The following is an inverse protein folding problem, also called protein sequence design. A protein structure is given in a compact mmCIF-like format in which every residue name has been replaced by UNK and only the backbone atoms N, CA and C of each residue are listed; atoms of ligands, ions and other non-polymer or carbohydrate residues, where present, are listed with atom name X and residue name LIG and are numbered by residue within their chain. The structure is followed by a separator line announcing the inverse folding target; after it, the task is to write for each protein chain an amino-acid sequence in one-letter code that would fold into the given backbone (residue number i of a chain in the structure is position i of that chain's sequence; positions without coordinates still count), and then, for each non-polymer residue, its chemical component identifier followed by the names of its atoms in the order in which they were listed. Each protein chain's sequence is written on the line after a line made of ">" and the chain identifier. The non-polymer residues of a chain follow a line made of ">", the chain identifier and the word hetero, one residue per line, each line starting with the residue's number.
data_IF_826604479423
#
_entry.id   IF_826604479423
#
_cell.length_a   1.000
_cell.length_b   1.000
_cell.length_c   1.000
_cell.angle_alpha   90.00
_cell.angle_beta   90.00
_cell.angle_gamma   90.00
#
_symmetry.space_group_name_H-M   'P 1'
#
loop_
_entity.id
_entity.type
_entity.pdbx_description
1 polymer ?
#
# COMPACT_ATOMS: atom_id res chain seq x y z
N UNK A 1 -9.75 -17.34 11.85
CA UNK A 1 -9.77 -17.04 10.03
C UNK A 1 -11.35 -16.54 10.45
N UNK A 2 -12.07 -15.45 9.45
CA UNK A 2 -13.02 -15.11 9.31
C UNK A 2 -13.03 -14.56 7.85
N UNK A 3 -14.32 -14.95 7.13
CA UNK A 3 -14.80 -14.31 6.06
C UNK A 3 -16.03 -13.85 6.26
N UNK A 4 -16.24 -12.76 4.47
CA UNK A 4 -17.43 -11.75 4.68
C UNK A 4 -17.83 -12.70 2.82
N UNK A 5 -19.09 -13.49 3.10
CA UNK A 5 -19.67 -13.28 1.86
C UNK A 5 -20.17 -12.13 1.01
N UNK A 6 -20.03 -11.44 0.01
CA UNK A 6 -20.77 -10.30 -0.54
C UNK A 6 -21.18 -10.68 -2.15
N UNK A 7 -21.75 -9.66 -2.41
CA UNK A 7 -21.77 -9.49 -4.17
C UNK A 7 -20.82 -9.73 -5.13
N UNK A 8 -20.04 -9.33 -4.49
CA UNK A 8 -18.39 -9.56 -5.31
C UNK A 8 -17.79 -11.01 -5.46
N UNK A 9 -18.35 -11.61 -3.75
CA UNK A 9 -17.72 -13.12 -3.54
C UNK A 9 -17.20 -12.87 -1.95
N UNK A 10 -16.35 -13.87 -1.70
CA UNK A 10 -15.60 -13.87 -0.51
C UNK A 10 -14.30 -13.38 0.17
N UNK A 11 -14.60 -12.79 0.77
CA UNK A 11 -13.23 -11.31 1.45
C UNK A 11 -12.62 -12.37 3.13
N UNK A 12 -11.54 -12.20 2.80
CA UNK A 12 -10.98 -13.13 4.26
C UNK A 12 -10.31 -12.02 4.48
N UNK A 13 -10.63 -12.00 5.88
CA UNK A 13 -9.96 -10.70 7.21
C UNK A 13 -9.56 -10.88 8.56
N UNK A 14 -9.39 -10.28 9.48
CA UNK A 14 -8.86 -10.54 10.66
C UNK A 14 -9.14 -9.01 11.34
N UNK A 15 -9.68 -9.43 12.32
CA UNK A 15 -10.17 -7.85 13.31
C UNK A 15 -8.40 -8.40 14.98
N UNK A 16 -8.37 -7.22 15.23
CA UNK A 16 -7.67 -7.30 16.48
C UNK A 16 -8.04 -6.63 17.56
N UNK A 17 -7.89 -6.10 18.67
CA UNK A 17 -8.18 -5.31 19.65
C UNK A 17 -9.68 -5.42 19.87
N UNK A 18 -10.01 -4.92 21.34
CA UNK A 18 -11.02 -4.86 21.87
C UNK A 18 -12.20 -3.53 21.32
N UNK A 19 -13.59 -3.50 21.05
CA UNK A 19 -14.47 -2.58 20.57
C UNK A 19 -14.39 -1.48 21.83
N UNK A 20 -14.52 0.08 21.30
CA UNK A 20 -13.85 0.71 22.39
C UNK A 20 -14.83 1.90 21.33
N UNK A 21 -14.90 3.49 21.92
CA UNK A 21 -15.64 4.24 21.19
C UNK A 21 -14.63 5.14 20.48
N UNK A 22 -13.35 5.11 20.30
CA UNK A 22 -12.25 5.12 19.62
C UNK A 22 -12.62 5.20 17.94
N UNK A 23 -12.97 5.38 17.17
CA UNK A 23 -12.98 5.08 15.72
C UNK A 23 -12.00 3.55 15.00
N UNK A 24 -12.81 2.78 14.69
CA UNK A 24 -11.30 1.59 14.36
C UNK A 24 -10.42 2.16 13.02
N UNK A 25 -9.44 1.24 13.04
CA UNK A 25 -8.73 1.32 11.80
C UNK A 25 -9.16 0.46 10.88
N UNK A 26 -9.19 0.31 9.29
CA UNK A 26 -9.39 -0.16 8.21
C UNK A 26 -7.74 -0.53 7.69
N UNK A 27 -6.97 -1.57 7.68
CA UNK A 27 -5.70 -1.84 6.71
C UNK A 27 -5.75 -2.23 5.71
N UNK A 28 -5.31 -1.47 4.69
CA UNK A 28 -5.30 -1.91 3.30
C UNK A 28 -3.76 -2.35 2.66
N UNK A 29 -3.81 -3.64 2.48
CA UNK A 29 -2.49 -3.93 1.94
C UNK A 29 -1.94 -3.27 0.64
N UNK A 30 -0.49 -3.41 0.31
CA UNK A 30 0.00 -3.30 -0.66
C UNK A 30 0.15 -3.85 -2.27
N UNK A 31 0.65 -4.03 -3.29
CA UNK A 31 0.58 -4.64 -4.19
C UNK A 31 0.21 -3.67 -5.93
N UNK A 32 -0.86 -3.55 -6.19
CA UNK A 32 -1.76 -4.55 -6.04
C UNK A 32 -1.24 -6.16 -5.87
N UNK A 33 -2.53 -6.82 -5.80
CA UNK A 33 -3.03 -8.41 -5.58
C UNK A 33 -1.61 -8.93 -4.03
N UNK A 34 -1.27 -8.12 -3.05
CA UNK A 34 -0.95 -8.88 -2.03
C UNK A 34 -1.65 -9.59 -1.10
N UNK A 35 -1.43 -9.72 0.49
CA UNK A 35 -2.88 -10.16 1.18
C UNK A 35 -2.47 -9.44 2.49
N UNK A 36 -2.94 -9.39 3.29
CA UNK A 36 -3.07 -9.05 4.75
C UNK A 36 -2.14 -10.22 5.62
N UNK A 37 -1.53 -10.17 6.94
CA UNK A 37 -0.82 -11.13 7.05
C UNK A 37 -1.18 -10.95 9.28
N UNK A 38 -1.87 -12.03 9.39
CA UNK A 38 -2.80 -11.54 10.58
C UNK A 38 -1.97 -11.47 12.21
N UNK A 39 -0.28 -12.16 11.97
CA UNK A 39 0.53 -12.01 12.63
C UNK A 39 1.60 -10.60 12.51
N UNK A 40 1.08 -9.68 11.59
CA UNK A 40 1.94 -8.48 11.45
C UNK A 40 1.96 -7.59 12.82
N UNK A 41 2.82 -6.91 13.06
CA UNK A 41 3.12 -5.74 13.92
C UNK A 41 2.46 -4.49 13.42
N UNK A 42 1.43 -4.71 12.73
CA UNK A 42 0.41 -3.53 12.44
C UNK A 42 -0.49 -3.16 13.71
N UNK A 43 -0.87 -4.59 13.72
CA UNK A 43 -1.51 -4.73 14.83
C UNK A 43 -1.50 -4.01 15.94
N UNK A 44 -0.02 -4.09 16.35
CA UNK A 44 0.43 -3.66 17.61
C UNK A 44 -0.42 -1.84 17.53
N UNK A 45 -1.33 -1.59 16.50
CA UNK A 45 -2.08 -0.34 16.44
C UNK A 45 -3.48 -0.74 17.16
N UNK A 46 -3.50 -1.46 17.58
CA UNK A 46 -5.28 -2.64 18.19
C UNK A 46 -5.39 -1.60 19.74
N UNK A 47 -4.23 -1.40 19.77
CA UNK A 47 -4.06 -0.57 21.31
C UNK A 47 -5.28 0.04 21.49
N UNK A 48 -6.44 -0.11 22.21
CA UNK A 48 -7.34 0.78 22.62
C UNK A 48 -8.28 1.28 21.49
N UNK A 49 -8.68 0.16 20.53
CA UNK A 49 -9.30 0.06 19.07
C UNK A 49 -9.66 -1.08 18.41
N UNK A 50 -10.13 -1.23 17.59
CA UNK A 50 -10.26 -2.02 16.84
C UNK A 50 -9.18 -1.83 15.64
N UNK A 51 -8.33 -3.05 15.02
CA UNK A 51 -7.69 -2.98 13.66
C UNK A 51 -8.24 -3.81 13.11
N UNK A 52 -9.03 -3.89 11.73
CA UNK A 52 -9.69 -4.81 10.79
C UNK A 52 -8.30 -4.56 9.83
N UNK A 53 -7.98 -5.46 9.04
CA UNK A 53 -7.25 -5.80 8.06
C UNK A 53 -7.92 -6.99 7.14
N UNK A 54 -7.87 -7.21 5.92
CA UNK A 54 -8.76 -8.12 4.78
C UNK A 54 -7.16 -8.08 3.62
N UNK A 55 -7.75 -9.51 3.25
CA UNK A 55 -7.18 -9.92 1.46
C UNK A 55 -7.93 -9.46 0.52
N UNK A 56 -7.42 -8.46 -0.36
CA UNK A 56 -8.49 -7.85 -1.44
C UNK A 56 -8.73 -9.24 -2.01
N UNK A 57 -10.16 -8.90 -2.71
CA UNK A 57 -10.38 -10.26 -3.90
C UNK A 57 -9.61 -10.29 -4.78
N UNK A 58 -9.40 -11.72 -5.14
CA UNK A 58 -8.47 -12.13 -6.14
C UNK A 58 -6.93 -12.88 -5.53
N UNK A 59 -6.69 -12.46 -4.42
CA UNK A 59 -5.20 -13.00 -3.40
C UNK A 59 -5.82 -13.89 -2.30
N UNK A 60 -4.63 -14.52 -2.31
CA UNK A 60 -4.08 -15.06 -0.56
C UNK A 60 -5.71 -16.76 -0.79
N UNK A 61 -6.40 -16.12 0.55
CA UNK A 61 -7.32 -16.74 0.69
C UNK A 61 -9.01 -16.17 0.32
N UNK A 62 -8.86 -14.80 -0.53
CA UNK A 62 -10.28 -14.12 -0.52
C UNK A 62 -10.57 -14.95 -1.63
N UNK A 63 -11.93 -14.91 -2.41
CA UNK A 63 -12.45 -15.87 -3.24
C UNK A 63 -11.55 -14.75 -4.98
N UNK A 64 -12.07 -15.67 -5.85
CA UNK A 64 -11.62 -14.95 -7.17
C UNK A 64 -11.98 -13.86 -8.32
N UNK A 65 -10.91 -12.80 -8.34
CA UNK A 65 -11.32 -11.74 -9.19
C UNK A 65 -11.34 -11.98 -10.48
N UNK A 66 -12.67 -12.32 -11.31
CA UNK A 66 -11.71 -12.53 -13.35
C UNK A 66 -10.87 -11.16 -13.62
N UNK A 67 -10.50 -11.16 -14.47
CA UNK A 67 -9.35 -9.95 -15.19
C UNK A 67 -9.92 -8.86 -15.43
N UNK A 68 -11.52 -8.97 -16.08
CA UNK A 68 -11.79 -7.71 -16.88
C UNK A 68 -12.56 -6.85 -15.60
N UNK A 69 -12.70 -7.35 -14.17
CA UNK A 69 -12.58 -6.82 -12.85
C UNK A 69 -11.69 -6.09 -11.76
N UNK A 70 -10.36 -6.86 -12.59
CA UNK A 70 -9.14 -6.38 -11.59
C UNK A 70 -8.71 -4.82 -11.94
N UNK A 71 -9.94 -3.39 -10.87
CA UNK A 71 -9.98 -2.56 -11.30
C UNK A 71 -9.96 -1.97 -10.06
N UNK A 72 -9.41 -0.65 -10.21
CA UNK A 72 -9.66 0.62 -8.83
C UNK A 72 -11.10 0.89 -8.58
N UNK A 73 -11.96 0.55 -9.11
CA UNK A 73 -13.54 0.99 -8.72
C UNK A 73 -13.76 -0.87 -8.35
N UNK A 74 -13.31 -1.79 -8.42
CA UNK A 74 -13.89 -2.87 -7.83
C UNK A 74 -13.32 -3.11 -6.53
N UNK A 75 -12.18 -2.91 -6.33
CA UNK A 75 -11.48 -2.36 -5.50
C UNK A 75 -12.01 -1.66 -4.21
N UNK A 76 -12.67 -0.79 -4.43
CA UNK A 76 -13.35 0.57 -3.78
C UNK A 76 -14.89 0.33 -3.55
N UNK A 77 -15.34 -0.19 -4.57
CA UNK A 77 -16.87 -1.00 -3.84
C UNK A 77 -16.22 -2.47 -3.33
N UNK A 78 -15.80 -3.51 -3.29
CA UNK A 78 -15.09 -3.89 -2.44
C UNK A 78 -15.11 -3.91 -0.83
N UNK A 79 -13.97 -2.84 -0.65
CA UNK A 79 -14.23 -2.01 0.28
C UNK A 79 -15.28 -1.13 0.77
N UNK A 80 -16.05 -0.26 0.53
CA UNK A 80 -17.04 0.31 0.64
C UNK A 80 -18.06 -0.62 1.44
N UNK A 81 -18.14 -2.17 0.62
CA UNK A 81 -19.55 -3.19 1.37
C UNK A 81 -18.76 -3.60 2.42
N UNK A 82 -17.31 -4.19 2.53
CA UNK A 82 -16.85 -4.56 4.02
C UNK A 82 -17.28 -3.58 4.84
N UNK A 83 -17.02 -1.81 4.67
CA UNK A 83 -17.34 -1.18 6.02
C UNK A 83 -18.57 -1.21 5.98
N UNK A 84 -19.93 -1.44 5.15
CA UNK A 84 -20.87 -1.23 5.46
C UNK A 84 -21.32 -2.46 6.36
N UNK A 85 -21.26 -3.75 5.92
CA UNK A 85 -20.86 -4.92 6.46
C UNK A 85 -20.56 -5.04 8.22
N UNK A 86 -19.16 -4.22 8.49
CA UNK A 86 -18.67 -4.17 9.46
C UNK A 86 -19.36 -3.48 10.70
N UNK A 87 -20.44 -2.66 9.82
CA UNK A 87 -21.14 -1.67 10.72
C UNK A 87 -20.12 -0.82 10.97
N UNK A 88 -19.38 0.02 10.60
CA UNK A 88 -18.52 1.08 10.82
C UNK A 88 -19.46 2.44 9.98
N UNK A 89 -19.78 3.48 10.99
CA UNK A 89 -19.68 4.80 10.78
C UNK A 89 -19.34 5.80 11.17
N UNK A 90 -18.29 5.50 12.09
CA UNK A 90 -16.70 6.09 12.28
C UNK A 90 -15.92 5.16 12.05
N UNK A 91 -14.50 5.52 11.50
CA UNK A 91 -13.33 4.59 10.88
C UNK A 91 -12.16 5.79 10.45
N UNK A 92 -11.13 5.20 10.65
CA UNK A 92 -9.94 5.36 9.57
C UNK A 92 -9.30 4.20 8.26
N UNK A 93 -8.87 4.66 7.67
CA UNK A 93 -8.32 3.90 6.70
C UNK A 93 -6.88 4.56 6.61
N UNK A 94 -6.23 3.46 6.67
CA UNK A 94 -4.64 2.90 6.83
C UNK A 94 -4.17 2.31 5.25
N UNK A 95 -3.64 2.87 4.42
CA UNK A 95 -2.81 2.55 3.71
C UNK A 95 -1.56 2.25 3.26
N UNK A 96 -0.74 0.91 2.45
CA UNK A 96 0.28 0.97 1.92
C UNK A 96 0.85 0.47 0.62
N UNK A 97 1.34 1.76 -0.09
CA UNK A 97 1.39 1.28 -1.26
C UNK A 97 0.93 1.66 -2.33
N UNK A 98 0.42 0.72 -3.15
CA UNK A 98 -1.19 0.44 -3.67
C UNK A 98 -2.38 0.76 -2.75
N UNK A 99 -2.49 0.24 -1.52
CA UNK A 99 -3.66 0.48 -0.24
C UNK A 99 -3.38 1.62 -0.48
N UNK A 100 -2.83 2.88 0.01
CA UNK A 100 -2.49 4.15 -0.23
C UNK A 100 -3.07 5.24 -1.02
N UNK A 101 -3.48 4.60 -2.58
CA UNK A 101 -4.09 4.53 -3.63
C UNK A 101 -5.69 4.11 -3.12
N UNK A 102 -5.95 3.01 -2.84
CA UNK A 102 -7.21 3.01 -2.55
C UNK A 102 -7.69 2.96 -1.30
N UNK A 103 -7.33 3.41 -0.33
CA UNK A 103 -7.68 4.31 0.75
C UNK A 103 -8.26 6.19 0.24
N UNK A 104 -7.33 6.61 -0.89
CA UNK A 104 -7.43 7.83 -1.08
C UNK A 104 -8.58 7.77 -2.43
N UNK A 105 -8.64 6.66 -3.00
CA UNK A 105 -10.00 6.90 -4.05
C UNK A 105 -11.07 6.26 -3.19
N UNK A 106 -10.85 5.81 -2.11
CA UNK A 106 -12.06 5.55 -1.15
C UNK A 106 -12.47 6.95 -0.97
N UNK A 107 -11.60 7.85 -0.34
CA UNK A 107 -12.19 9.02 0.16
C UNK A 107 -12.82 10.14 -1.03
N UNK A 108 -12.14 9.63 -1.59
CA UNK A 108 -12.39 11.05 -2.92
C UNK A 108 -13.97 10.42 -3.44
N UNK A 109 -14.15 9.41 -3.33
CA UNK A 109 -15.46 8.80 -3.98
C UNK A 109 -16.65 8.66 -2.97
N UNK A 110 -16.15 8.68 -1.70
CA UNK A 110 -17.15 8.57 -0.38
C UNK A 110 -17.34 9.70 0.23
N UNK A 111 -16.49 10.58 0.63
CA UNK A 111 -16.67 11.86 1.00
C UNK A 111 -17.96 12.18 2.10
N UNK A 112 -18.80 11.14 2.21
CA UNK A 112 -19.77 11.27 3.56
C UNK A 112 -19.87 9.82 4.21
N UNK A 113 -18.56 8.72 3.87
CA UNK A 113 -19.00 7.76 4.49
C UNK A 113 -18.39 7.75 6.09
N UNK A 114 -18.15 8.21 6.57
CA UNK A 114 -18.10 8.40 7.95
C UNK A 114 -16.57 8.43 8.04
N UNK A 115 -15.82 8.05 7.07
CA UNK A 115 -14.33 8.11 7.24
C UNK A 115 -13.77 9.45 7.85
N UNK A 116 -13.03 9.23 8.85
CA UNK A 116 -12.47 10.27 9.63
C UNK A 116 -10.88 10.99 9.39
N UNK A 117 -10.17 9.84 8.80
CA UNK A 117 -8.99 10.82 8.54
C UNK A 117 -8.12 9.51 7.31
N UNK A 118 -7.24 9.31 6.77
CA UNK A 118 -6.51 8.66 6.22
C UNK A 118 -4.92 8.44 6.62
N UNK A 119 -4.36 7.26 6.32
CA UNK A 119 -2.80 7.49 6.45
C UNK A 119 -2.18 6.66 5.92
N UNK A 120 -1.44 7.74 4.41
CA UNK A 120 -1.20 6.97 3.17
C UNK A 120 0.31 6.69 3.43
N UNK A 121 0.93 4.95 3.98
CA UNK A 121 2.53 4.91 4.06
C UNK A 121 2.83 4.76 3.00
N UNK A 122 3.87 5.18 2.46
CA UNK A 122 4.34 4.43 1.34
C UNK A 122 3.82 4.47 0.22
N UNK A 123 3.37 6.09 -0.16
CA UNK A 123 1.93 6.02 -1.14
C UNK A 123 2.65 5.92 -2.30
N UNK A 124 1.71 4.85 -3.43
CA UNK A 124 1.37 5.16 -4.68
C UNK A 124 0.44 5.94 -5.24
N UNK A 125 0.96 7.31 -5.55
CA UNK A 125 -0.69 8.14 -5.62
C UNK A 125 -0.58 8.28 -6.95
N UNK A 126 0.65 8.23 -7.60
CA UNK A 126 0.74 8.66 -9.47
C UNK A 126 2.21 7.70 -10.00
N UNK A 127 1.66 6.91 -10.61
CA UNK A 127 2.61 5.84 -11.70
C UNK A 127 3.53 6.73 -12.19
N UNK A 128 3.23 7.68 -12.46
CA UNK A 128 4.48 8.94 -13.59
C UNK A 128 5.77 9.51 -11.69
N UNK A 129 4.62 9.78 -10.89
CA UNK A 129 5.53 9.94 -10.10
C UNK A 129 6.45 8.61 -9.22
N UNK A 130 5.99 7.80 -9.42
CA UNK A 130 6.81 6.44 -8.66
C UNK A 130 7.47 5.83 -9.63
N UNK A 131 7.29 5.63 -11.39
CA UNK A 131 8.48 5.52 -12.18
C UNK A 131 9.97 7.14 -12.60
N UNK A 132 9.15 8.24 -11.97
CA UNK A 132 10.56 8.87 -11.70
C UNK A 132 11.10 8.45 -10.48
N UNK A 133 10.72 8.50 -9.74
CA UNK A 133 11.62 8.33 -8.43
C UNK A 133 12.39 7.00 -8.64
N UNK A 134 12.32 6.06 -8.95
CA UNK A 134 12.77 4.43 -9.44
C UNK A 134 13.79 4.75 -10.52
N UNK A 135 13.89 5.75 -11.90
CA UNK A 135 14.75 6.42 -11.94
C UNK A 135 15.67 6.86 -11.59
N UNK A 136 15.20 7.54 -10.54
CA UNK A 136 16.43 8.54 -9.58
C UNK A 136 16.93 7.37 -8.81
N UNK A 137 16.48 6.12 -8.32
CA UNK A 137 17.27 5.27 -7.02
C UNK A 137 17.89 4.37 -7.57
N UNK A 138 17.61 4.26 -9.02
CA UNK A 138 18.18 3.16 -10.10
C UNK A 138 19.77 4.07 -10.67
N UNK A 139 19.75 5.40 -10.83
CA UNK A 139 20.57 5.74 -10.88
C UNK A 139 21.95 6.12 -10.31
N UNK A 140 21.11 5.51 -8.65
CA UNK A 140 22.14 5.51 -7.72
C UNK A 140 22.82 4.05 -7.48
N UNK A 141 22.40 3.50 -8.41
CA UNK A 141 22.75 1.62 -7.97
C UNK A 141 24.14 1.56 -8.84
N UNK A 142 24.74 0.47 -9.09
CA UNK A 142 25.81 -0.17 -9.73
C UNK A 142 25.88 0.20 -11.22
N UNK A 143 27.02 0.71 -11.99
CA UNK A 143 26.54 1.07 -13.55
C UNK A 143 26.00 -0.54 -14.29
N UNK A 144 26.48 -1.81 -14.02
CA UNK A 144 26.19 -3.10 -14.57
C UNK A 144 24.94 -3.18 -13.51
N UNK A 145 24.30 -2.77 -12.62
CA UNK A 145 23.06 -3.21 -11.86
C UNK A 145 21.98 -2.24 -13.03
N UNK A 146 22.00 -1.23 -13.25
CA UNK A 146 21.79 0.12 -14.53
C UNK A 146 21.86 -0.77 -15.98
N UNK A 147 22.81 -1.17 -16.25
CA UNK A 147 22.56 -1.93 -17.62
C UNK A 147 21.87 -3.52 -17.16
N UNK A 148 21.99 -4.10 -16.43
CA UNK A 148 21.24 -5.12 -16.75
C UNK A 148 19.41 -4.78 -16.11
N UNK A 149 19.24 -3.93 -15.81
CA UNK A 149 17.82 -3.28 -15.56
C UNK A 149 17.46 -2.76 -17.16
N UNK A 150 18.08 -2.24 -17.97
CA UNK A 150 18.26 -1.46 -19.10
C UNK A 150 17.65 -2.60 -20.35
N UNK A 151 18.32 -3.54 -20.37
CA UNK A 151 18.73 -4.98 -20.94
C UNK A 151 17.84 -5.71 -20.88
N UNK A 152 16.99 -5.93 -18.78
CA UNK A 152 16.33 -6.40 -19.42
C UNK A 152 14.81 -6.31 -19.73
N UNK A 153 14.45 -4.93 -19.35
CA UNK A 153 13.01 -4.12 -19.68
C UNK A 153 13.16 -4.49 -21.53
N UNK A 154 14.44 -4.18 -22.29
CA UNK A 154 14.10 -3.60 -23.74
C UNK A 154 13.84 -5.05 -24.32
N UNK A 155 14.13 -6.38 -23.65
CA UNK A 155 13.84 -7.47 -24.36
C UNK A 155 12.65 -8.13 -23.48
N UNK A 156 12.29 -7.49 -22.45
CA UNK A 156 11.09 -8.21 -21.67
C UNK A 156 11.39 -9.39 -20.67
N UNK A 157 12.59 -9.41 -20.47
CA UNK A 157 13.16 -10.65 -19.56
C UNK A 157 13.29 -10.24 -18.27
N UNK A 158 12.31 -9.67 -17.33
CA UNK A 158 12.32 -9.11 -16.38
C UNK A 158 12.32 -10.39 -15.84
N UNK A 159 11.87 -11.91 -15.83
CA UNK A 159 12.18 -12.68 -14.90
C UNK A 159 13.11 -13.68 -15.20
N UNK A 160 14.53 -13.30 -15.98
CA UNK A 160 15.41 -13.52 -15.95
C UNK A 160 16.50 -13.17 -14.85
N UNK A 161 17.13 -14.42 -14.36
CA UNK A 161 17.86 -14.85 -12.84
C UNK A 161 18.24 -13.49 -12.49
N UNK A 162 19.47 -13.38 -13.54
CA UNK A 162 20.70 -11.71 -13.63
C UNK A 162 19.15 -10.74 -13.35
N UNK A 163 18.15 -10.28 -13.76
CA UNK A 163 17.31 -9.58 -13.38
C UNK A 163 16.82 -9.54 -12.23
N UNK A 164 16.48 -10.47 -11.47
CA UNK A 164 15.84 -10.86 -10.23
C UNK A 164 16.97 -10.77 -9.13
N UNK A 165 18.68 -11.07 -9.53
CA UNK A 165 19.65 -10.74 -8.44
C UNK A 165 19.20 -9.26 -8.33
N UNK A 166 19.60 -8.24 -9.39
CA UNK A 166 19.47 -7.27 -9.01
C UNK A 166 18.83 -6.35 -8.22
N UNK A 167 16.95 -7.01 -8.64
CA UNK A 167 15.78 -6.17 -7.68
C UNK A 167 15.98 -6.97 -6.55
N UNK A 168 16.53 -7.83 -6.11
CA UNK A 168 17.24 -8.26 -4.81
C UNK A 168 17.91 -7.32 -3.95
N UNK A 169 19.08 -7.15 -4.42
CA UNK A 169 19.74 -5.77 -3.97
C UNK A 169 18.97 -3.78 -4.00
N UNK A 170 18.11 -3.75 -4.75
CA UNK A 170 17.59 -2.94 -5.02
C UNK A 170 16.47 -2.91 -3.88
N UNK A 171 15.29 -3.87 -3.51
CA UNK A 171 14.43 -4.11 -2.37
C UNK A 171 15.39 -4.06 -1.08
N UNK A 172 16.50 -4.67 -0.84
CA UNK A 172 17.23 -4.76 0.47
C UNK A 172 17.39 -3.93 0.30
N UNK A 173 17.87 -2.55 -0.30
CA UNK A 173 17.87 -0.76 -0.06
C UNK A 173 16.66 0.14 0.17
N UNK A 174 15.67 -0.57 -0.36
CA UNK A 174 14.41 0.67 -0.57
C UNK A 174 13.15 0.41 0.04
N UNK A 175 12.71 -1.32 -0.23
CA UNK A 175 11.60 -2.10 0.02
C UNK A 175 11.87 -2.82 1.85
N UNK A 176 13.10 -3.96 1.87
CA UNK A 176 12.54 -4.00 2.97
C UNK A 176 14.33 -4.59 3.46
N UNK A 177 14.77 -4.14 4.26
CA UNK A 177 16.70 -3.98 4.59
C UNK A 177 16.80 -5.31 5.80
N UNK A 178 15.85 -5.82 6.01
CA UNK A 178 16.08 -7.19 6.82
C UNK A 178 15.91 -8.48 5.74
N UNK A 179 17.13 -9.24 5.81
CA UNK A 179 17.44 -10.10 4.53
C UNK A 179 16.94 -11.36 4.53
N UNK A 180 16.48 -11.79 5.77
CA UNK A 180 15.31 -13.02 6.54
C UNK A 180 14.16 -12.51 5.98
N UNK A 181 13.57 -11.80 6.28
CA UNK A 181 12.25 -11.13 6.00
C UNK A 181 11.99 -10.73 4.45
N UNK A 182 12.88 -10.29 3.97
CA UNK A 182 13.05 -10.02 2.57
C UNK A 182 13.16 -11.39 1.63
N UNK A 183 14.04 -12.35 1.93
CA UNK A 183 14.08 -13.67 1.38
C UNK A 183 12.07 -14.69 1.75
N UNK A 184 12.27 -14.11 3.04
CA UNK A 184 10.44 -14.81 3.02
C UNK A 184 9.76 -14.04 2.17
N UNK A 185 9.75 -12.78 2.05
CA UNK A 185 8.94 -12.01 0.81
C UNK A 185 8.63 -12.85 -0.30
N UNK A 186 10.14 -13.44 -0.90
CA UNK A 186 10.26 -13.24 -2.09
C UNK A 186 9.47 -14.33 -2.77
N UNK A 187 9.68 -15.52 -1.02
CA UNK A 187 9.15 -16.97 -1.05
C UNK A 187 7.77 -17.10 -1.21
N UNK A 188 6.73 -16.11 -0.92
CA UNK A 188 5.45 -15.80 -0.98
C UNK A 188 5.06 -16.84 -1.91
N UNK A 189 4.16 -17.62 -2.18
CA UNK A 189 3.36 -18.18 -3.16
C UNK A 189 1.88 -17.76 -3.35
N UNK A 190 1.85 -16.68 -4.17
CA UNK A 190 0.44 -16.31 -4.07
C UNK A 190 0.10 -15.90 -5.74
N UNK A 191 0.31 -16.93 -6.63
CA UNK A 191 0.16 -16.66 -8.13
C UNK A 191 -1.17 -15.98 -8.41
N UNK A 192 -2.37 -15.88 -7.67
CA UNK A 192 -3.07 -15.09 -8.02
C UNK A 192 -2.99 -13.46 -7.92
N UNK A 193 -2.55 -13.40 -6.67
CA UNK A 193 -2.03 -12.09 -6.36
C UNK A 193 -1.16 -11.28 -7.56
N UNK A 194 -0.15 -12.72 -7.61
CA UNK A 194 1.16 -12.24 -9.27
C UNK A 194 0.09 -11.34 -10.31
N UNK A 195 -0.77 -12.47 -10.73
CA UNK A 195 -1.59 -12.55 -12.05
C UNK A 195 -2.09 -10.73 -11.84
N UNK A 196 -2.95 -10.15 -10.55
CA UNK A 196 -3.34 -8.94 -10.26
C UNK A 196 -2.23 -7.79 -10.49
N UNK A 197 -1.00 -8.25 -9.39
CA UNK A 197 -0.12 -7.27 -9.90
C UNK A 197 -0.16 -6.92 -11.06
N UNK A 198 0.79 -8.15 -12.35
CA UNK A 198 1.14 -7.99 -13.37
C UNK A 198 0.20 -7.32 -14.68
N UNK A 199 -0.91 -7.65 -14.33
CA UNK A 199 -2.54 -7.21 -15.22
C UNK A 199 -2.87 -5.78 -14.54
N UNK A 200 -2.45 -5.10 -13.33
CA UNK A 200 -3.19 -3.81 -13.40
C UNK A 200 -1.65 -2.76 -12.87
N UNK A 201 -0.04 -3.71 -12.55
CA UNK A 201 1.07 -2.72 -12.41
C UNK A 201 2.03 -3.06 -13.77
N UNK A 202 2.02 -3.97 -14.07
CA UNK A 202 3.27 -4.87 -14.51
C UNK A 202 3.88 -5.93 -14.25
N UNK A 203 5.20 -6.13 -15.11
CA UNK A 203 6.19 -7.36 -14.90
C UNK A 203 7.36 -6.71 -13.66
N UNK A 204 7.29 -5.20 -14.35
CA UNK A 204 8.39 -4.80 -13.47
C UNK A 204 8.06 -3.52 -12.19
N UNK A 205 8.54 -3.61 -10.94
CA UNK A 205 8.71 -2.57 -10.09
C UNK A 205 8.69 -1.41 -10.52
N UNK A 206 9.56 -0.88 -11.72
CA UNK A 206 10.24 0.48 -12.31
C UNK A 206 9.64 1.09 -13.19
N UNK A 207 8.55 -0.08 -13.99
CA UNK A 207 8.02 0.21 -14.66
C UNK A 207 6.80 -0.17 -15.30
N UNK A 208 5.56 0.82 -14.91
CA UNK A 208 4.01 0.67 -14.98
C UNK A 208 3.50 0.39 -16.38
N UNK A 209 3.35 -0.53 -16.71
CA UNK A 209 2.41 -1.18 -18.20
C UNK A 209 1.20 -2.00 -18.00
N UNK A 210 0.87 -2.05 -16.79
CA UNK A 210 -0.54 -2.26 -16.59
C UNK A 210 -1.61 -1.44 -16.34
N UNK A 211 -2.44 -1.60 -16.37
CA UNK A 211 -3.83 -0.67 -16.27
C UNK A 211 -3.67 0.19 -15.71
N UNK A 212 -2.59 0.36 -14.67
CA UNK A 212 -2.69 1.76 -13.36
C UNK A 212 -1.13 2.59 -13.99
N UNK A 213 -0.78 2.04 -15.67
CA UNK A 213 0.71 3.35 -16.12
C UNK A 213 0.16 4.45 -16.23
N UNK A 214 -1.39 4.77 -16.80
CA UNK A 214 -1.61 6.59 -16.51
C UNK A 214 -2.25 6.66 -15.19
N UNK A 215 -2.33 6.05 -13.91
CA UNK A 215 -2.73 6.31 -13.06
C UNK A 215 -2.09 7.42 -12.26
N UNK A 216 -2.93 8.97 -11.91
CA UNK A 216 -2.21 9.85 -11.45
C UNK A 216 -3.53 10.78 -10.65
N UNK A 217 -3.27 10.73 -9.13
CA UNK A 217 -4.42 11.25 -8.29
C UNK A 217 -3.45 12.89 -8.06
N UNK A 218 -2.57 12.80 -8.26
CA UNK A 218 -1.84 14.59 -7.50
C UNK A 218 -2.91 15.24 -8.22
N UNK A 219 -3.64 15.56 -9.16
CA UNK A 219 -4.15 16.82 -9.56
C UNK A 219 -5.58 17.31 -8.53
N UNK A 220 -5.74 15.53 -8.02
CA UNK A 220 -7.23 15.65 -6.86
C UNK A 220 -6.65 15.74 -5.68
N UNK A 221 -5.85 15.75 -5.24
CA UNK A 221 -5.59 16.20 -3.84
C UNK A 221 -5.34 17.55 -2.77
N UNK A 222 -5.72 18.06 -3.89
CA UNK A 222 -6.67 19.61 -3.47
C UNK A 222 -8.03 19.56 -2.53
N UNK A 223 -9.07 18.64 -3.31
CA UNK A 223 -9.75 18.09 -2.84
C UNK A 223 -10.09 17.45 -1.95
N UNK A 224 -9.29 16.77 -1.38
CA UNK A 224 -9.08 16.16 0.14
C UNK A 224 -9.10 17.12 1.49
N UNK A 225 -10.51 16.82 1.52
CA UNK A 225 -10.52 17.90 2.83
C UNK A 225 -10.22 16.58 4.00
N UNK A 226 -10.61 15.43 4.20
CA UNK A 226 -10.01 14.46 4.98
C UNK A 226 -8.86 14.54 5.75
N UNK A 227 -8.65 15.13 7.11
CA UNK A 227 -7.29 14.60 7.48
C UNK A 227 -6.29 13.81 7.05
N UNK A 228 -5.19 13.58 6.60
CA UNK A 228 -4.53 13.16 5.60
C UNK A 228 -3.03 13.27 6.26
N UNK A 229 -2.46 11.83 6.88
CA UNK A 229 -1.21 11.64 7.24
C UNK A 229 -0.14 10.70 5.97
N UNK A 230 0.58 11.73 5.58
CA UNK A 230 1.41 10.63 4.82
C UNK A 230 2.92 9.99 5.51
N UNK A 231 2.96 8.96 5.42
CA UNK A 231 4.40 8.60 5.80
C UNK A 231 5.20 7.92 4.79
N UNK A 232 6.16 7.87 5.13
CA UNK A 232 7.65 7.56 4.03
C UNK A 232 8.58 7.08 4.84
N UNK A 233 9.22 6.24 4.56
CA UNK A 233 10.64 5.80 5.26
C UNK A 233 11.72 6.07 4.65
N UNK A 234 13.42 6.77 5.06
CA UNK A 234 14.15 7.09 4.94
C UNK A 234 14.90 7.20 3.84
N UNK A 235 14.35 5.51 3.72
CA UNK A 235 15.48 5.21 2.54
C UNK A 235 14.06 4.34 1.27
N UNK A 236 12.81 4.41 1.84
CA UNK A 236 11.72 4.16 0.57
C UNK A 236 11.51 4.63 -0.47
N UNK A 237 11.25 3.41 -1.45
CA UNK A 237 11.27 3.59 -2.98
C UNK A 237 10.21 4.68 -3.18
N UNK A 238 9.21 5.06 -2.62
CA UNK A 238 8.00 6.04 -2.39
C UNK A 238 8.85 7.13 -1.36
N UNK A 239 9.41 8.11 -2.52
CA UNK A 239 10.53 8.75 -1.78
C UNK A 239 10.04 9.52 -0.95
N UNK A 240 10.67 10.10 0.49
CA UNK A 240 10.30 11.32 1.64
C UNK A 240 9.73 12.17 0.60
N UNK A 241 10.87 12.88 -0.35
CA UNK A 241 10.54 13.85 -1.12
C UNK A 241 8.75 13.69 -1.59
N UNK A 242 8.82 12.69 -2.49
CA UNK A 242 7.40 12.93 -2.93
C UNK A 242 6.17 13.19 -2.13
N UNK A 243 6.14 12.12 -1.22
CA UNK A 243 5.48 12.25 0.05
C UNK A 243 5.30 13.67 0.81
N UNK A 244 6.35 13.95 0.99
CA UNK A 244 6.24 15.46 1.09
C UNK A 244 5.58 16.12 -0.06
N UNK A 245 5.92 15.94 -1.46
CA UNK A 245 4.93 16.79 -2.04
C UNK A 245 3.81 16.57 -2.34
N UNK A 246 3.09 15.46 -1.64
CA UNK A 246 1.63 15.33 -1.35
C UNK A 246 1.18 15.75 -0.47
N UNK A 247 1.66 15.68 0.69
CA UNK A 247 1.11 16.20 2.04
C UNK A 247 0.93 17.90 1.70
N UNK A 248 2.09 18.44 1.10
CA UNK A 248 2.14 20.03 0.80
C UNK A 248 0.53 20.18 -0.39
N UNK A 249 0.19 19.53 -1.22
CA UNK A 249 -1.05 19.33 -2.08
C UNK A 249 -2.33 18.99 -1.40
N UNK A 250 -2.65 18.42 -0.27
CA UNK A 250 -3.34 18.09 0.54
C UNK A 250 -4.31 19.16 0.98
N UNK A 251 -5.74 19.57 1.45
CA UNK A 251 -5.87 20.59 2.43
C UNK A 251 -5.35 20.55 3.78
N UNK A 252 -5.44 19.23 4.59
CA UNK A 252 -5.31 18.84 5.80
C UNK A 252 -4.22 18.01 5.74
N UNK A 253 -3.15 18.14 5.19
CA UNK A 253 -1.79 16.91 4.76
C UNK A 253 -0.84 17.66 6.00
N UNK A 254 -0.65 16.39 6.54
CA UNK A 254 0.88 16.31 7.25
C UNK A 254 1.81 15.43 6.67
N UNK A 255 3.09 14.98 6.87
CA UNK A 255 3.93 13.95 6.75
C UNK A 255 4.83 13.94 7.66
N UNK A 256 5.38 12.64 7.87
CA UNK A 256 6.23 12.31 8.89
C UNK A 256 6.95 11.34 8.00
N UNK A 257 8.39 11.59 8.33
CA UNK A 257 9.79 10.22 7.39
C UNK A 257 10.12 9.86 8.87
N UNK A 258 9.71 8.76 8.39
CA UNK A 258 10.57 7.55 9.65
C UNK A 258 12.05 6.88 9.28
N UNK A 259 12.84 7.35 10.42
CA UNK A 259 14.45 7.25 10.14
C UNK A 259 14.67 5.63 10.27
N UNK A 260 15.41 5.06 9.32
CA UNK A 260 16.15 4.22 9.70
C UNK A 260 15.10 2.80 8.70
N UNK A 261 14.23 3.18 8.73
CA UNK A 261 12.96 2.24 7.76
C UNK A 261 12.99 2.55 6.02
N UNK A 262 12.68 1.96 5.27
CA UNK A 262 12.76 1.69 3.82
C UNK A 262 10.38 1.46 4.38
N UNK A 263 10.52 0.62 2.49
CA UNK A 263 9.13 0.70 2.13
C UNK A 263 8.24 0.00 3.25
N UNK A 264 8.53 -0.94 4.09
CA UNK A 264 8.05 -1.95 4.41
C UNK A 264 8.02 -1.45 6.18
N UNK A 265 7.47 -0.23 6.59
CA UNK A 265 8.08 0.81 7.99
C UNK A 265 7.71 -0.46 8.80
N UNK A 266 6.24 -1.00 9.10
CA UNK A 266 5.52 -1.83 10.02
C UNK A 266 6.84 -3.21 10.61
N UNK A 267 7.77 -3.57 9.54
CA UNK A 267 8.92 -4.38 9.73
C UNK A 267 9.93 -4.14 10.53
N UNK A 268 10.43 -2.83 10.23
CA UNK A 268 11.76 -2.39 10.61
C UNK A 268 11.26 -1.17 11.42
N UNK A 269 10.23 -0.22 11.48
CA UNK A 269 10.45 0.59 12.70
C UNK A 269 9.11 0.30 12.91
N UNK A 270 8.45 -0.14 13.96
CA UNK A 270 7.01 -0.78 13.82
C UNK A 270 6.32 0.57 15.30
N UNK A 271 7.65 0.59 15.94
CA UNK A 271 7.44 1.36 17.30
C UNK A 271 7.27 2.93 16.83
N UNK A 272 7.77 3.38 16.14
CA UNK A 272 8.37 4.32 15.40
C UNK A 272 7.00 5.19 14.90
N UNK A 273 6.84 4.53 13.80
CA UNK A 273 5.09 4.35 13.16
C UNK A 273 4.02 4.24 13.56
N UNK A 274 3.65 3.53 15.10
CA UNK A 274 2.67 3.46 15.75
C UNK A 274 2.86 4.50 16.86
N UNK A 275 4.15 5.54 17.14
CA UNK A 275 3.76 7.05 17.82
C UNK A 275 3.29 7.58 16.72
N UNK A 276 4.03 7.83 15.64
CA UNK A 276 3.54 8.92 14.43
C UNK A 276 1.93 8.54 14.49
N UNK A 277 1.34 7.55 13.87
CA UNK A 277 -0.26 7.34 14.13
C UNK A 277 -0.63 7.40 15.34
N UNK A 278 -0.51 7.13 16.29
CA UNK A 278 -1.21 7.72 17.62
C UNK A 278 -0.98 8.93 17.30
N UNK A 279 0.06 10.13 17.57
CA UNK A 279 0.02 10.94 17.61
C UNK A 279 -1.15 11.90 16.90
N UNK A 280 -0.95 11.48 15.64
CA UNK A 280 -1.62 12.03 14.51
C UNK A 280 -3.29 11.32 14.56
N UNK A 281 -3.87 10.71 15.38
CA UNK A 281 -4.75 10.41 15.14
C UNK A 281 -5.84 10.76 16.50
N UNK A 282 -4.96 11.01 17.56
CA UNK A 282 -5.39 12.11 18.88
C UNK A 282 -5.52 13.39 18.76
N UNK A 283 -4.72 14.38 17.59
CA UNK A 283 -5.27 15.22 16.96
C UNK A 283 -6.55 15.50 15.87
N UNK A 284 -7.18 14.29 15.96
CA UNK A 284 -8.73 14.42 15.23
C UNK A 284 -9.79 14.00 16.22
N UNK A 285 -9.28 12.91 17.12
CA UNK A 285 -10.31 12.25 17.99
C UNK A 285 -10.70 13.27 19.49
#
# INVERSE_FOLDING_TARGET
>A
MAFIEHALGKTHYTVRGARSEKPPIVWLHGGPGGTHNPKSRLFDLAEGRQVYAYTQMGSGKSGDLPKRRRTVATFVKELHTLIATWGLDRFHLMGGSWGATLALEYGLRHPKSGLQSLVLQSPMLSAIDWQRDAKQLIRAMSKEDQKVIRYCHDIGATDASVYQAVMRRYYRKHVLRNDKKLEAMFSRDNPRGAAIYEHMWGPSEFVATGTLKDHDRTPHLKNVKIPTLIVCGEHDEATPATGQRYAKRLHNGQFEMIRGASHVIWEEQPARLRKAINRFLAGIE
#
